data_IF_135757601081
#
_entry.id   IF_135757601081
#
_cell.length_a   1.000
_cell.length_b   1.000
_cell.length_c   1.000
_cell.angle_alpha   90.00
_cell.angle_beta   90.00
_cell.angle_gamma   90.00
#
_symmetry.space_group_name_H-M   'P 1'
#
loop_
_entity.id
_entity.type
_entity.pdbx_description
1 polymer ?
#
# COMPACT_ATOMS: atom_id res chain seq x y z
N UNK A 1 20.58 -28.00 18.79
CA UNK A 1 19.94 -27.31 20.07
C UNK A 1 19.68 -25.85 19.78
N UNK A 2 19.65 -25.07 18.57
CA UNK A 2 19.48 -23.74 18.48
C UNK A 2 18.13 -23.35 17.88
N UNK A 3 17.40 -24.12 17.44
CA UNK A 3 15.88 -23.38 16.16
C UNK A 3 14.64 -23.15 17.19
N UNK A 4 14.69 -22.50 18.43
CA UNK A 4 13.58 -22.34 19.24
C UNK A 4 13.74 -20.40 19.49
N UNK A 5 14.87 -20.04 19.47
CA UNK A 5 14.41 -18.20 19.24
C UNK A 5 13.92 -17.79 18.06
N UNK A 6 14.22 -18.57 16.88
CA UNK A 6 13.63 -17.96 15.81
C UNK A 6 12.22 -17.77 15.67
N UNK A 7 11.91 -18.83 15.72
CA UNK A 7 10.19 -18.76 15.61
C UNK A 7 9.57 -17.87 16.41
N UNK A 8 9.64 -18.03 17.92
CA UNK A 8 9.43 -17.01 18.58
C UNK A 8 9.57 -15.45 18.27
N UNK A 9 10.42 -15.16 17.32
CA UNK A 9 10.53 -13.61 16.79
C UNK A 9 9.13 -13.86 16.12
N UNK A 10 9.18 -14.68 15.23
CA UNK A 10 8.07 -14.83 13.89
C UNK A 10 7.15 -14.78 14.51
N UNK A 11 6.26 -15.32 14.78
CA UNK A 11 5.01 -15.43 15.39
C UNK A 11 4.74 -13.94 16.17
N UNK A 12 5.59 -13.65 16.69
CA UNK A 12 5.10 -12.50 17.57
C UNK A 12 5.29 -11.20 16.17
N UNK A 13 6.09 -11.07 15.49
CA UNK A 13 6.30 -10.36 13.58
C UNK A 13 4.57 -10.63 13.14
N UNK A 14 4.26 -11.74 13.14
CA UNK A 14 2.90 -11.60 12.61
C UNK A 14 1.76 -10.94 13.25
N UNK A 15 2.16 -11.61 14.24
CA UNK A 15 0.90 -10.52 15.46
C UNK A 15 1.07 -9.37 14.71
N UNK A 16 1.90 -8.64 15.32
CA UNK A 16 2.39 -7.15 15.00
C UNK A 16 1.71 -6.61 13.94
N UNK A 17 2.03 -7.70 12.52
CA UNK A 17 1.44 -6.97 11.62
C UNK A 17 0.01 -7.07 11.42
N UNK A 18 -0.79 -8.26 11.72
CA UNK A 18 -1.84 -8.75 11.97
C UNK A 18 -2.69 -7.42 12.90
N UNK A 19 -2.04 -6.78 13.72
CA UNK A 19 -2.24 -6.22 14.53
C UNK A 19 -2.81 -4.64 13.46
N UNK A 20 -1.60 -4.68 13.33
CA UNK A 20 -1.39 -3.23 12.20
C UNK A 20 -2.35 -3.49 11.49
N UNK A 21 -2.46 -4.37 10.56
CA UNK A 21 -4.14 -4.42 9.52
C UNK A 21 -5.36 -4.16 10.31
N UNK A 22 -5.28 -4.73 11.98
CA UNK A 22 -6.70 -4.19 12.09
C UNK A 22 -6.75 -2.86 12.92
N UNK A 23 -5.80 -2.14 12.68
CA UNK A 23 -5.94 -0.58 13.31
C UNK A 23 -5.99 -0.05 12.21
N UNK A 24 -5.74 -0.54 10.85
CA UNK A 24 -6.03 0.27 9.89
C UNK A 24 -7.20 0.83 9.34
N UNK A 25 -7.19 2.45 9.38
CA UNK A 25 -8.75 2.84 8.81
C UNK A 25 -9.45 2.00 7.77
N UNK A 26 -8.82 1.66 6.68
CA UNK A 26 -9.77 0.79 5.72
C UNK A 26 -8.23 -0.66 5.28
N UNK A 27 -8.71 -1.49 4.40
CA UNK A 27 -8.26 -2.63 3.73
C UNK A 27 -7.15 -2.44 2.56
N UNK A 28 -7.47 -1.01 2.22
CA UNK A 28 -7.09 -0.32 1.02
C UNK A 28 -5.57 0.15 0.90
N UNK A 29 -4.67 -0.04 -0.08
CA UNK A 29 -3.34 0.55 -0.63
C UNK A 29 -3.36 2.16 0.05
N UNK A 30 -4.45 3.35 -0.09
CA UNK A 30 -3.93 4.33 0.46
C UNK A 30 -4.14 4.14 2.08
N UNK A 31 -3.88 3.16 2.71
CA UNK A 31 -4.47 3.32 4.19
C UNK A 31 -2.93 4.19 4.98
N UNK A 32 -1.99 3.30 4.54
CA UNK A 32 -0.78 3.68 5.16
C UNK A 32 -0.51 5.55 5.45
N UNK A 33 -0.62 5.93 3.64
CA UNK A 33 -0.47 7.70 3.36
C UNK A 33 -1.20 8.30 4.21
N UNK A 34 -2.90 7.80 4.36
CA UNK A 34 -3.82 8.23 4.34
C UNK A 34 -4.13 8.54 6.04
N UNK A 35 -3.84 6.93 6.61
CA UNK A 35 -3.16 7.33 8.62
C UNK A 35 -2.27 7.91 8.95
N UNK A 36 -0.97 8.40 8.06
CA UNK A 36 0.11 9.33 8.28
C UNK A 36 -0.72 10.56 8.50
N UNK A 37 -1.26 11.15 7.24
CA UNK A 37 -1.69 12.38 7.12
C UNK A 37 -2.71 13.07 7.92
N UNK A 38 -3.33 11.64 8.14
CA UNK A 38 -4.40 12.29 8.91
C UNK A 38 -4.23 12.38 10.53
N UNK A 39 -2.92 11.68 11.18
CA UNK A 39 -2.04 11.61 12.56
C UNK A 39 -1.48 12.79 12.26
N UNK A 40 -0.60 13.20 11.38
CA UNK A 40 -0.18 14.53 11.14
C UNK A 40 -1.02 15.94 11.03
N UNK A 41 -2.18 15.47 10.57
CA UNK A 41 -3.43 16.63 10.40
C UNK A 41 -3.86 16.88 11.80
N UNK A 42 -4.71 16.02 12.69
CA UNK A 42 -4.13 15.91 14.21
C UNK A 42 -3.69 16.66 15.08
N UNK A 43 -2.33 16.12 14.64
CA UNK A 43 -1.34 16.49 15.21
C UNK A 43 -1.18 18.45 15.48
N UNK A 44 -1.61 19.05 13.94
CA UNK A 44 -1.75 20.16 13.63
C UNK A 44 -2.21 20.83 14.40
N UNK A 45 -3.14 20.20 14.16
CA UNK A 45 -4.56 20.91 14.65
C UNK A 45 -4.47 21.20 16.36
N UNK A 46 -4.23 19.95 16.69
CA UNK A 46 -3.63 20.32 18.33
C UNK A 46 -2.69 21.60 18.77
N UNK A 47 -1.36 21.48 18.09
CA UNK A 47 -1.14 22.29 18.46
C UNK A 47 -0.98 23.88 17.90
N UNK A 48 -2.40 24.08 16.70
CA UNK A 48 -2.62 25.11 16.63
C UNK A 48 -3.63 25.61 18.06
N UNK A 49 -4.15 24.44 18.59
CA UNK A 49 -5.50 24.80 19.59
C UNK A 49 -4.38 25.11 21.05
N UNK A 50 -3.47 24.72 21.39
CA UNK A 50 -2.21 24.58 22.77
C UNK A 50 -1.27 24.98 22.08
N UNK A 51 -0.83 26.21 21.13
CA UNK A 51 0.57 26.32 21.31
C UNK A 51 1.84 26.50 22.66
N UNK A 52 1.30 26.94 23.51
CA UNK A 52 2.25 26.85 24.64
C UNK A 52 2.40 25.82 25.70
N UNK A 53 1.42 24.48 25.31
CA UNK A 53 2.04 23.36 26.04
C UNK A 53 3.27 22.69 25.14
N UNK A 54 4.02 22.63 26.29
CA UNK A 54 5.40 22.37 25.56
C UNK A 54 5.34 20.79 25.10
N UNK A 55 4.38 19.88 26.47
CA UNK A 55 4.66 18.36 26.20
C UNK A 55 3.81 18.04 25.13
N UNK A 56 2.96 18.96 24.54
CA UNK A 56 2.39 18.56 23.32
C UNK A 56 3.33 18.50 21.98
N UNK A 57 4.32 19.59 22.11
CA UNK A 57 5.23 19.92 21.37
C UNK A 57 5.98 18.80 20.98
N UNK A 58 6.50 18.00 22.08
CA UNK A 58 7.31 16.98 22.22
C UNK A 58 6.64 15.74 21.54
N UNK A 59 5.32 15.75 22.20
CA UNK A 59 4.34 14.48 21.64
C UNK A 59 4.14 14.57 20.22
N UNK A 60 4.32 15.83 19.45
CA UNK A 60 4.15 16.07 18.08
C UNK A 60 5.19 15.57 17.41
N UNK A 61 6.70 15.80 17.50
CA UNK A 61 7.21 15.43 16.98
C UNK A 61 8.11 13.32 17.13
N UNK A 62 7.59 12.46 18.58
CA UNK A 62 7.39 11.65 18.63
C UNK A 62 5.98 11.09 17.69
N UNK A 63 5.09 11.77 17.69
CA UNK A 63 4.06 11.05 16.74
C UNK A 63 3.91 11.31 15.56
N UNK A 64 5.02 12.41 14.84
CA UNK A 64 5.04 12.71 13.56
C UNK A 64 6.30 11.68 13.12
N UNK A 65 7.37 11.24 13.61
CA UNK A 65 8.68 10.18 13.24
C UNK A 65 7.30 8.81 13.14
N UNK A 66 6.26 8.79 14.49
CA UNK A 66 5.63 7.10 14.17
C UNK A 66 5.01 6.92 13.07
N UNK A 67 4.39 8.38 12.28
CA UNK A 67 3.70 8.69 11.54
C UNK A 67 4.27 8.09 10.05
N UNK A 68 5.49 9.12 10.41
CA UNK A 68 6.87 8.36 9.32
C UNK A 68 7.13 7.41 8.75
N UNK A 69 7.41 6.02 9.84
CA UNK A 69 7.52 5.31 10.04
C UNK A 69 6.82 4.12 9.33
N UNK A 70 5.72 4.53 9.59
CA UNK A 70 4.36 3.84 9.54
C UNK A 70 4.04 3.85 8.09
N UNK A 71 4.17 5.55 7.55
CA UNK A 71 4.21 4.95 6.38
C UNK A 71 5.51 4.12 4.99
N UNK A 72 6.91 4.94 5.97
CA UNK A 72 8.03 4.16 5.50
C UNK A 72 7.63 2.88 4.42
N UNK A 73 7.11 1.97 5.84
CA UNK A 73 7.13 0.75 5.71
C UNK A 73 5.94 0.34 4.96
N UNK A 74 5.00 0.67 4.90
CA UNK A 74 3.54 0.97 4.05
C UNK A 74 3.96 0.61 2.45
N UNK A 75 4.85 1.93 2.39
CA UNK A 75 5.54 2.27 1.09
C UNK A 75 6.13 1.84 0.79
N UNK A 76 7.23 0.68 1.50
CA UNK A 76 7.90 -0.30 1.31
C UNK A 76 7.16 -1.42 1.03
N UNK A 77 6.11 -1.77 1.42
CA UNK A 77 5.23 -3.25 1.00
C UNK A 77 4.30 -3.15 -0.30
N UNK A 78 3.69 -1.88 -0.44
CA UNK A 78 2.91 -1.84 -1.79
C UNK A 78 4.18 -1.56 -2.81
N UNK A 79 5.36 -1.14 -2.75
CA UNK A 79 6.30 -0.79 -3.91
C UNK A 79 6.46 -2.19 -4.75
N UNK A 80 7.08 -3.10 -2.99
CA UNK A 80 7.73 -4.51 -4.00
C UNK A 80 6.36 -5.81 -3.65
N UNK A 81 5.19 -5.05 -3.43
CA UNK A 81 3.88 -5.95 -4.11
C UNK A 81 3.60 -5.32 -5.61
N UNK A 82 3.74 -4.54 -5.86
CA UNK A 82 3.54 -4.17 -7.21
C UNK A 82 4.62 -4.37 -8.51
N UNK A 83 5.97 -5.01 -7.96
CA UNK A 83 6.96 -5.43 -9.14
C UNK A 83 7.66 -6.27 -8.42
N UNK A 84 8.09 -7.79 -8.62
CA UNK A 84 8.60 -8.96 -8.61
C UNK A 84 10.15 -8.48 -8.28
N UNK A 85 10.69 -7.24 -9.28
CA UNK A 85 12.08 -7.41 -9.00
C UNK A 85 12.19 -6.41 -7.83
N UNK A 86 11.20 -5.40 -7.33
CA UNK A 86 11.66 -4.50 -6.36
C UNK A 86 11.66 -5.41 -5.49
N UNK A 87 10.85 -6.34 -5.20
CA UNK A 87 10.53 -7.80 -3.84
C UNK A 87 12.20 -8.42 -3.82
N UNK A 88 12.75 -8.70 -5.11
CA UNK A 88 14.03 -9.49 -5.15
C UNK A 88 15.07 -8.56 -4.40
N UNK A 89 15.01 -7.21 -4.80
CA UNK A 89 16.35 -5.94 -4.51
C UNK A 89 15.91 -6.38 -2.82
N UNK A 90 14.57 -5.77 -2.23
CA UNK A 90 14.34 -5.89 -0.69
C UNK A 90 14.62 -7.29 -0.24
N UNK A 91 14.42 -8.22 -0.76
CA UNK A 91 14.64 -9.16 -0.32
C UNK A 91 16.26 -9.60 0.24
N UNK A 92 17.56 -9.08 -0.66
CA UNK A 92 18.45 -9.34 -0.83
C UNK A 92 19.42 -8.39 0.76
N UNK A 93 18.25 -7.07 0.90
CA UNK A 93 18.80 -6.45 2.43
C UNK A 93 18.55 -6.87 3.83
N UNK A 94 17.94 -8.29 3.61
CA UNK A 94 17.42 -8.80 4.67
C UNK A 94 18.09 -9.69 5.29
N UNK A 95 19.16 -9.08 6.67
CA UNK A 95 20.32 -10.01 6.72
C UNK A 95 19.66 -11.22 7.64
N UNK A 96 21.10 -12.22 7.86
CA UNK A 96 20.91 -13.81 8.32
C UNK A 96 19.98 -14.09 8.99
N UNK A 97 19.15 -12.99 9.91
CA UNK A 97 18.19 -13.16 11.25
C UNK A 97 17.00 -13.69 10.29
N UNK A 98 16.70 -13.16 9.17
CA UNK A 98 15.45 -13.33 8.33
C UNK A 98 15.83 -14.79 7.12
N UNK A 99 16.15 -16.03 7.68
CA UNK A 99 16.92 -16.58 6.44
C UNK A 99 15.29 -17.13 5.93
N UNK A 100 15.70 -17.29 4.59
CA UNK A 100 14.81 -18.09 3.38
C UNK A 100 13.91 -19.44 3.90
N UNK A 101 14.26 -19.60 4.75
CA UNK A 101 13.60 -20.80 5.04
C UNK A 101 12.38 -20.90 5.94
N UNK A 102 12.46 -19.17 6.62
CA UNK A 102 10.93 -19.16 7.63
C UNK A 102 10.37 -18.33 6.64
N UNK A 103 10.49 -17.35 5.75
CA UNK A 103 10.27 -16.53 4.99
C UNK A 103 9.38 -17.44 3.85
N UNK A 104 10.11 -18.86 3.07
CA UNK A 104 9.61 -19.50 2.12
C UNK A 104 8.27 -20.71 2.54
N UNK A 105 8.31 -20.63 4.26
CA UNK A 105 7.51 -21.59 4.75
C UNK A 105 5.99 -21.06 4.96
N UNK A 106 5.49 -19.58 4.72
CA UNK A 106 4.52 -18.71 4.90
C UNK A 106 4.11 -18.39 3.81
N UNK A 107 4.82 -17.90 3.03
CA UNK A 107 4.11 -17.50 1.26
C UNK A 107 2.70 -18.55 1.18
N UNK A 108 3.13 -19.39 1.80
CA UNK A 108 1.49 -20.42 1.59
C UNK A 108 1.03 -20.62 2.56
N UNK A 109 0.40 -19.47 3.56
CA UNK A 109 -0.17 -19.11 4.43
C UNK A 109 -1.62 -18.17 4.12
N UNK A 110 -1.62 -17.69 3.11
CA UNK A 110 -2.54 -16.61 2.73
C UNK A 110 -2.63 -15.44 3.49
N UNK A 111 -2.28 -15.08 4.50
CA UNK A 111 -2.52 -14.26 5.69
C UNK A 111 -1.41 -13.42 5.49
N UNK A 112 0.30 -13.26 4.91
CA UNK A 112 1.25 -12.42 5.15
C UNK A 112 1.78 -12.51 3.72
N UNK A 113 2.00 -11.10 2.99
CA UNK A 113 2.71 -10.72 2.10
C UNK A 113 4.06 -10.95 2.18
N UNK A 114 5.10 -11.36 1.30
CA UNK A 114 6.38 -11.56 0.93
C UNK A 114 6.89 -10.09 1.25
N UNK A 115 6.25 -8.98 0.69
CA UNK A 115 6.57 -7.87 0.76
C UNK A 115 6.20 -6.98 1.98
N UNK A 116 5.07 -7.50 2.85
CA UNK A 116 5.10 -6.91 4.16
C UNK A 116 5.94 -7.56 5.14
N UNK A 117 6.20 -8.62 4.83
CA UNK A 117 7.50 -9.31 5.77
C UNK A 117 8.95 -8.15 5.81
N UNK A 118 8.88 -7.79 4.21
CA UNK A 118 10.32 -7.62 4.37
C UNK A 118 10.39 -6.33 4.36
N UNK A 119 9.15 -5.23 4.31
CA UNK A 119 9.22 -3.74 4.69
C UNK A 119 9.14 -3.63 6.33
N UNK A 120 8.42 -4.71 7.25
CA UNK A 120 8.68 -4.99 8.52
C UNK A 120 10.13 -5.11 8.96
N UNK A 121 10.99 -5.45 8.33
CA UNK A 121 12.28 -5.68 8.64
C UNK A 121 12.94 -4.55 8.12
N UNK A 122 12.63 -3.85 7.68
CA UNK A 122 13.46 -2.67 7.22
C UNK A 122 13.36 -1.40 8.38
N UNK A 123 14.72 -1.16 8.81
CA UNK A 123 15.06 -0.06 9.75
C UNK A 123 14.08 1.29 9.62
N UNK A 124 13.69 1.80 10.08
CA UNK A 124 13.23 3.49 9.67
C UNK A 124 13.39 4.57 11.29
N UNK A 125 14.94 4.47 11.59
CA UNK A 125 15.03 4.80 12.81
C UNK A 125 16.03 6.18 11.93
N UNK A 126 16.40 6.17 11.07
CA UNK A 126 17.15 7.44 10.67
C UNK A 126 16.53 7.90 9.51
N UNK A 127 16.86 9.02 8.51
CA UNK A 127 16.85 9.65 7.38
C UNK A 127 18.12 8.41 6.57
N UNK A 128 18.74 8.16 7.15
CA UNK A 128 19.89 7.30 6.36
C UNK A 128 19.77 6.03 6.08
N UNK A 129 18.54 5.11 6.62
CA UNK A 129 17.73 3.89 7.15
C UNK A 129 16.52 4.10 5.44
N UNK A 130 16.24 5.14 6.02
CA UNK A 130 14.95 5.39 4.70
C UNK A 130 15.45 5.07 3.26
N UNK A 131 16.66 6.34 3.13
CA UNK A 131 17.29 6.39 2.27
C UNK A 131 18.02 5.39 1.65
N UNK A 132 18.92 4.27 2.47
CA UNK A 132 19.54 3.06 1.56
C UNK A 132 18.43 2.10 0.96
N UNK A 133 17.36 1.83 1.77
CA UNK A 133 15.83 1.14 1.49
C UNK A 133 15.72 1.61 0.50
N UNK A 134 15.47 2.60 -0.15
CA UNK A 134 15.42 3.42 -1.58
C UNK A 134 15.67 3.23 -2.40
N UNK A 135 17.12 3.47 -2.12
CA UNK A 135 18.25 3.87 -3.12
C UNK A 135 18.45 2.48 -3.38
N UNK A 136 18.25 1.62 -2.58
CA UNK A 136 18.23 -0.30 -3.59
C UNK A 136 17.33 -0.80 -3.63
N UNK A 137 16.22 -0.38 -3.28
CA UNK A 137 15.11 -0.94 -3.78
C UNK A 137 14.43 -0.66 -5.49
N UNK A 138 14.64 0.59 -5.58
CA UNK A 138 14.44 1.43 -6.76
C UNK A 138 15.90 1.21 -7.67
N UNK A 139 17.24 1.10 -7.21
CA UNK A 139 18.16 0.70 -8.25
C UNK A 139 19.09 2.29 -8.38
N UNK A 140 18.73 3.00 -7.70
CA UNK A 140 19.03 4.45 -8.30
C UNK A 140 19.12 5.39 -7.16
N UNK A 141 19.91 6.56 -7.58
CA UNK A 141 19.63 7.62 -6.61
C UNK A 141 18.03 7.85 -5.70
N UNK A 142 17.90 8.00 -4.69
CA UNK A 142 16.28 8.44 -4.43
C UNK A 142 16.32 9.63 -4.09
N UNK A 143 17.55 9.85 -4.01
CA UNK A 143 17.68 11.96 -3.89
C UNK A 143 17.39 11.93 -5.45
N UNK A 144 17.70 11.53 -6.30
CA UNK A 144 17.65 12.06 -7.23
C UNK A 144 16.43 12.14 -8.22
N UNK A 145 15.44 10.84 -7.63
CA UNK A 145 13.92 10.41 -8.19
C UNK A 145 12.93 11.44 -7.26
N UNK A 146 13.50 11.81 -5.81
CA UNK A 146 12.69 12.82 -4.97
C UNK A 146 12.74 14.61 -5.69
N UNK A 147 14.21 14.86 -6.22
CA UNK A 147 14.46 15.75 -7.14
C UNK A 147 13.76 16.45 -8.20
N UNK A 148 13.08 15.35 -9.21
CA UNK A 148 12.19 15.14 -9.68
C UNK A 148 10.67 14.90 -9.69
N UNK A 149 10.85 14.30 -8.75
CA UNK A 149 9.16 13.97 -8.21
C UNK A 149 8.14 15.75 -8.36
N UNK A 150 7.32 14.96 -9.05
CA UNK A 150 5.98 15.89 -9.69
C UNK A 150 4.49 15.36 -8.88
N UNK A 151 3.12 16.11 -8.66
CA UNK A 151 2.94 15.85 -7.96
C UNK A 151 1.37 15.37 -9.04
N UNK A 152 0.73 14.28 -8.65
CA UNK A 152 -0.05 13.32 -10.18
C UNK A 152 -0.72 13.88 -10.94
N UNK A 153 -1.50 15.06 -10.33
CA UNK A 153 -2.02 16.42 -11.30
C UNK A 153 -1.49 16.70 -12.45
N UNK A 154 0.14 16.48 -12.30
CA UNK A 154 0.39 17.28 -13.54
C UNK A 154 0.21 16.60 -15.29
N UNK A 155 -0.58 15.09 -14.67
CA UNK A 155 -0.68 14.12 -16.03
C UNK A 155 -2.19 15.31 -16.53
N UNK A 156 -2.72 16.31 -15.76
CA UNK A 156 -3.84 17.03 -16.33
C UNK A 156 -3.60 18.20 -16.93
N UNK A 157 -2.29 18.99 -16.39
CA UNK A 157 -2.30 20.08 -16.93
C UNK A 157 -0.36 19.93 -17.16
N UNK A 158 0.55 19.39 -17.86
CA UNK A 158 1.57 19.14 -18.48
C UNK A 158 2.28 20.75 -18.18
N UNK A 159 1.75 21.36 -18.06
CA UNK A 159 2.58 23.00 -18.33
C UNK A 159 3.17 23.50 -16.69
N UNK A 160 4.29 23.39 -16.38
CA UNK A 160 4.11 24.45 -15.24
C UNK A 160 4.34 23.62 -13.97
N UNK A 161 4.55 22.94 -13.77
CA UNK A 161 4.02 22.19 -12.22
C UNK A 161 5.34 21.91 -12.16
N UNK A 162 5.87 22.64 -10.71
CA UNK A 162 7.28 22.56 -10.17
C UNK A 162 7.68 21.34 -9.44
N UNK A 163 8.65 20.51 -9.39
CA UNK A 163 9.07 19.51 -8.16
C UNK A 163 8.02 19.99 -7.06
N UNK A 164 7.55 18.56 -6.62
CA UNK A 164 7.11 18.63 -4.96
C UNK A 164 7.82 19.39 -3.76
N UNK A 165 9.23 19.03 -4.23
CA UNK A 165 11.03 19.59 -3.36
C UNK A 165 10.89 20.31 -4.10
N UNK A 166 11.16 21.49 -3.34
CA UNK A 166 12.12 22.77 -4.33
C UNK A 166 14.10 22.22 -3.94
N UNK A 167 13.86 21.66 -2.39
CA UNK A 167 15.46 21.62 -2.48
C UNK A 167 15.20 20.36 -1.30
N UNK A 168 15.84 19.10 -2.09
CA UNK A 168 15.89 17.55 -1.23
C UNK A 168 16.87 17.72 0.26
N UNK A 169 17.95 18.54 -0.11
CA UNK A 169 18.69 18.30 0.87
C UNK A 169 18.02 19.32 2.23
N UNK A 170 17.75 20.26 2.34
CA UNK A 170 16.77 21.01 3.18
C UNK A 170 16.07 19.77 3.84
N UNK A 171 15.15 18.93 3.41
CA UNK A 171 14.14 17.94 3.50
C UNK A 171 14.87 17.13 4.28
N UNK A 172 16.06 16.65 3.66
CA UNK A 172 16.34 15.70 4.62
C UNK A 172 17.38 15.81 5.40
N UNK A 173 17.51 17.24 5.89
CA UNK A 173 18.75 17.67 6.92
C UNK A 173 17.58 18.19 7.89
N UNK A 174 16.20 18.42 7.62
CA UNK A 174 15.07 18.77 8.46
C UNK A 174 15.00 17.52 9.01
N UNK A 175 14.60 16.01 8.12
CA UNK A 175 14.36 14.82 8.76
C UNK A 175 15.40 14.60 10.07
N UNK A 176 16.60 14.53 9.51
CA UNK A 176 17.65 13.94 9.87
C UNK A 176 17.56 14.81 11.66
N UNK A 177 17.25 16.11 12.00
CA UNK A 177 17.35 17.20 12.94
C UNK A 177 15.56 16.06 13.85
N UNK A 178 14.94 15.86 13.23
CA UNK A 178 13.68 15.27 13.70
C UNK A 178 14.02 14.11 13.82
N UNK A 179 14.29 13.03 13.64
CA UNK A 179 14.90 11.72 13.96
C UNK A 179 15.96 11.32 15.38
N UNK A 180 16.79 13.13 15.56
CA UNK A 180 17.63 12.95 16.33
C UNK A 180 16.68 13.60 17.55
N UNK A 181 15.82 14.69 17.94
CA UNK A 181 15.08 14.91 18.72
C UNK A 181 14.34 14.10 19.04
N UNK A 182 13.65 13.28 18.36
CA UNK A 182 12.78 11.59 18.66
C UNK A 182 13.78 10.92 19.55
N UNK A 183 15.05 10.96 19.10
CA UNK A 183 15.86 9.91 19.94
C UNK A 183 15.93 10.69 21.24
N UNK A 184 16.15 11.89 21.44
CA UNK A 184 16.47 12.44 22.67
C UNK A 184 15.17 12.54 23.68
N UNK A 185 13.95 13.08 22.61
CA UNK A 185 12.61 12.51 23.85
C UNK A 185 12.34 11.24 24.13
N UNK A 186 12.76 10.53 23.38
CA UNK A 186 12.22 8.97 23.87
C UNK A 186 13.16 7.98 24.53
N UNK A 187 14.14 8.51 24.78
CA UNK A 187 15.39 8.42 25.22
C UNK A 187 16.31 8.11 26.42
N UNK A 188 16.35 9.74 26.85
CA UNK A 188 16.99 10.34 27.15
C UNK A 188 16.49 11.15 28.57
N UNK A 189 15.33 10.99 28.53
CA UNK A 189 14.26 11.35 29.72
C UNK A 189 14.04 12.97 29.76
N UNK A 190 14.82 13.83 28.91
CA UNK A 190 14.78 15.09 28.35
C UNK A 190 13.58 16.19 29.08
N UNK A 191 13.99 16.18 30.31
CA UNK A 191 13.26 17.17 31.20
C UNK A 191 13.18 18.33 31.26
N UNK A 192 13.98 19.30 30.45
CA UNK A 192 14.15 19.90 30.80
C UNK A 192 14.11 20.42 28.32
N UNK A 193 14.29 19.78 27.82
CA UNK A 193 14.16 20.32 26.42
C UNK A 193 12.99 20.64 26.19
N UNK A 194 12.67 21.85 25.98
CA UNK A 194 11.86 22.51 25.12
C UNK A 194 12.06 22.64 23.30
N UNK A 195 10.36 22.74 22.98
CA UNK A 195 9.90 22.68 21.66
C UNK A 195 8.76 23.99 21.64
N UNK A 196 9.41 24.59 20.61
CA UNK A 196 7.98 25.66 20.14
C UNK A 196 7.36 24.51 19.73
N UNK A 197 6.18 25.63 19.78
CA UNK A 197 4.71 25.23 18.65
C UNK A 197 5.14 25.25 17.11
N UNK A 198 5.95 26.41 16.56
CA UNK A 198 6.67 26.23 15.06
C UNK A 198 7.43 25.48 15.36
N UNK A 199 8.12 25.04 15.97
CA UNK A 199 9.58 24.02 15.66
C UNK A 199 8.76 23.06 15.18
N UNK A 200 7.68 22.63 15.83
CA UNK A 200 7.00 21.31 15.75
C UNK A 200 6.44 21.30 14.71
N UNK A 201 5.78 22.27 14.15
CA UNK A 201 4.84 22.70 12.58
C UNK A 201 5.82 22.58 11.72
N UNK A 202 6.90 23.30 11.88
CA UNK A 202 7.95 22.83 10.34
C UNK A 202 8.60 21.72 10.83
N UNK A 203 8.28 20.71 11.69
CA UNK A 203 8.90 19.40 11.61
C UNK A 203 7.87 18.29 10.77
N UNK A 204 6.52 18.62 11.16
CA UNK A 204 5.21 18.22 10.85
C UNK A 204 5.12 18.57 9.53
N UNK A 205 5.95 19.86 8.97
CA UNK A 205 5.75 20.25 7.62
C UNK A 205 6.80 18.88 6.48
N UNK A 206 7.95 19.09 7.56
CA UNK A 206 9.35 18.61 6.36
C UNK A 206 8.57 16.95 6.41
N UNK A 207 7.95 16.28 7.72
CA UNK A 207 7.68 14.92 7.12
C UNK A 207 6.54 14.96 6.26
N UNK A 208 5.40 15.33 6.26
CA UNK A 208 4.38 16.06 4.75
C UNK A 208 5.37 16.24 3.70
N UNK A 209 6.08 16.83 3.57
CA UNK A 209 6.38 17.10 2.25
C UNK A 209 7.52 15.89 2.00
N UNK A 210 8.14 15.05 2.28
CA UNK A 210 8.40 13.50 2.06
C UNK A 210 7.83 13.04 2.18
N UNK A 211 6.75 12.76 2.67
CA UNK A 211 5.60 11.87 2.03
C UNK A 211 5.20 12.03 0.78
N UNK A 212 4.51 13.48 0.45
CA UNK A 212 4.01 13.66 -0.63
C UNK A 212 4.94 13.59 -1.97
N UNK A 213 6.25 13.85 -1.36
CA UNK A 213 7.30 13.71 -2.31
C UNK A 213 7.98 12.22 -2.50
N UNK A 214 7.92 11.60 -1.91
CA UNK A 214 7.85 9.87 -1.95
C UNK A 214 6.73 9.02 -2.86
N UNK A 215 5.38 9.65 -2.89
CA UNK A 215 4.38 9.51 -2.84
C UNK A 215 4.49 10.29 -4.69
N UNK A 216 4.72 11.00 -4.87
CA UNK A 216 5.21 12.11 -5.99
C UNK A 216 6.20 10.65 -7.20
N UNK A 217 7.40 10.46 -6.77
CA UNK A 217 8.40 9.33 -7.21
C UNK A 217 7.02 7.79 -7.35
N UNK A 218 6.86 7.25 -6.92
CA UNK A 218 5.90 5.94 -7.12
C UNK A 218 4.91 6.63 -8.23
N UNK A 219 4.10 7.37 -8.49
CA UNK A 219 3.86 7.85 -9.59
C UNK A 219 4.06 8.23 -10.84
N UNK A 220 5.12 8.80 -10.87
CA UNK A 220 6.27 8.87 -11.90
C UNK A 220 6.66 7.75 -12.56
N UNK A 221 7.10 6.92 -11.79
CA UNK A 221 7.89 5.12 -11.45
C UNK A 221 6.92 4.02 -12.01
N UNK A 222 6.24 3.64 -10.45
CA UNK A 222 5.75 2.54 -10.33
C UNK A 222 4.33 2.49 -11.11
N UNK A 223 3.34 3.47 -10.62
CA UNK A 223 2.08 3.81 -11.30
C UNK A 223 2.20 4.97 -12.41
N UNK A 224 2.82 4.79 -13.11
CA UNK A 224 2.94 5.78 -14.43
C UNK A 224 1.61 5.30 -15.19
N UNK A 225 1.04 4.10 -15.24
CA UNK A 225 0.26 3.65 -16.69
C UNK A 225 -1.30 3.61 -15.47
N UNK A 226 -1.25 3.99 -13.84
CA UNK A 226 -2.11 3.99 -13.60
C UNK A 226 -3.15 5.29 -13.42
N UNK A 227 -4.58 4.64 -13.36
CA UNK A 227 -5.90 5.80 -13.55
C UNK A 227 -5.77 6.41 -12.55
N UNK A 228 -5.16 7.88 -13.04
CA UNK A 228 -5.60 9.00 -11.99
C UNK A 228 -6.96 9.42 -11.47
N UNK A 229 -7.23 9.93 -12.62
CA UNK A 229 -8.57 10.49 -12.97
C UNK A 229 -9.62 9.39 -12.61
N UNK A 230 -10.65 10.05 -12.20
CA UNK A 230 -11.77 9.17 -11.63
C UNK A 230 -12.83 8.54 -12.92
N UNK A 231 -13.00 9.72 -14.34
CA UNK A 231 -12.51 9.35 -15.73
C UNK A 231 -12.21 8.24 -15.72
N UNK A 232 -10.68 8.17 -16.00
CA UNK A 232 -9.84 6.91 -16.40
C UNK A 232 -10.14 5.95 -15.41
N UNK A 233 -10.46 5.88 -14.11
CA UNK A 233 -10.65 5.06 -12.97
C UNK A 233 -11.75 4.10 -13.55
N UNK A 234 -12.72 5.04 -14.08
CA UNK A 234 -14.15 4.46 -14.72
C UNK A 234 -14.34 3.44 -16.11
N UNK A 235 -12.99 3.86 -16.84
CA UNK A 235 -12.80 3.75 -18.31
C UNK A 235 -11.41 2.25 -17.67
N UNK A 236 -10.70 2.33 -17.13
CA UNK A 236 -9.96 0.96 -16.70
C UNK A 236 -11.02 -0.15 -15.75
N UNK A 237 -11.43 0.29 -15.22
CA UNK A 237 -12.49 -0.28 -13.96
C UNK A 237 -13.13 -1.19 -15.28
N UNK A 238 -13.91 -0.09 -16.10
CA UNK A 238 -14.93 -1.41 -17.76
C UNK A 238 -13.75 -2.23 -18.22
N UNK A 239 -12.60 -2.00 -18.46
CA UNK A 239 -11.81 -3.02 -19.72
C UNK A 239 -10.90 -4.01 -18.22
N UNK A 240 -11.23 -3.90 -17.49
CA UNK A 240 -11.48 -4.83 -16.44
C UNK A 240 -12.35 -5.67 -16.39
N UNK A 241 -13.24 -5.28 -16.24
CA UNK A 241 -14.62 -5.91 -16.20
C UNK A 241 -14.97 -7.20 -17.36
N UNK A 242 -14.55 -6.17 -19.14
CA UNK A 242 -14.65 -6.69 -20.12
C UNK A 242 -13.82 -7.73 -20.17
N UNK A 243 -12.64 -7.65 -19.77
CA UNK A 243 -11.37 -8.88 -19.87
C UNK A 243 -11.51 -10.32 -19.04
N UNK A 244 -12.57 -9.87 -17.78
CA UNK A 244 -12.51 -11.18 -16.84
C UNK A 244 -14.09 -11.58 -17.78
N UNK A 245 -14.93 -11.06 -18.22
CA UNK A 245 -16.37 -11.35 -18.81
C UNK A 245 -15.73 -12.59 -20.14
N UNK A 246 -14.93 -11.92 -21.07
CA UNK A 246 -14.06 -12.40 -22.14
C UNK A 246 -13.42 -14.11 -21.44
N UNK A 247 -12.29 -13.60 -20.61
CA UNK A 247 -11.86 -15.16 -19.77
C UNK A 247 -13.02 -15.88 -19.22
N UNK A 248 -14.22 -15.58 -18.70
CA UNK A 248 -15.21 -16.48 -18.21
C UNK A 248 -15.65 -16.94 -19.34
N UNK A 249 -16.16 -16.50 -20.55
CA UNK A 249 -16.65 -16.92 -21.72
C UNK A 249 -15.86 -18.19 -22.67
N UNK A 250 -14.39 -17.38 -22.75
CA UNK A 250 -13.39 -18.74 -23.18
C UNK A 250 -13.26 -20.05 -21.57
N UNK A 251 -13.22 -20.13 -20.52
CA UNK A 251 -13.48 -20.95 -19.83
C UNK A 251 -14.90 -21.35 -19.87
N UNK A 252 -16.32 -21.05 -19.85
CA UNK A 252 -17.23 -21.70 -20.34
C UNK A 252 -17.41 -22.53 -22.02
N UNK A 253 -16.39 -22.02 -22.61
CA UNK A 253 -16.77 -22.32 -24.00
C UNK A 253 -15.87 -24.26 -23.88
N UNK A 254 -14.75 -23.79 -23.31
CA UNK A 254 -13.57 -25.13 -23.01
C UNK A 254 -14.47 -26.25 -21.77
N UNK A 255 -15.04 -25.85 -20.79
CA UNK A 255 -15.92 -26.78 -20.65
C UNK A 255 -16.90 -27.51 -21.09
N UNK A 256 -17.82 -26.34 -22.16
CA UNK A 256 -18.41 -27.10 -23.27
C UNK A 256 -18.30 -28.35 -23.66
N UNK A 257 -17.33 -27.70 -24.41
CA UNK A 257 -15.90 -28.44 -25.69
C UNK A 257 -15.93 -30.09 -24.95
N UNK A 258 -15.69 -29.84 -23.78
CA UNK A 258 -15.07 -31.24 -22.73
C UNK A 258 -16.26 -32.08 -22.34
N UNK A 259 -17.49 -31.17 -22.17
CA UNK A 259 -18.84 -32.02 -21.26
C UNK A 259 -19.53 -32.79 -22.28
N UNK A 260 -20.48 -33.76 -21.70
CA UNK A 260 -21.17 -34.29 -22.44
C UNK A 260 -22.43 -34.09 -22.62
N UNK A 261 -23.71 -34.24 -23.04
CA UNK A 261 -25.22 -33.29 -22.91
C UNK A 261 -25.45 -33.51 -21.86
N UNK A 262 -25.73 -34.35 -20.82
CA UNK A 262 -26.46 -33.90 -19.70
C UNK A 262 -25.72 -33.15 -18.87
N UNK A 263 -24.08 -33.26 -18.80
CA UNK A 263 -22.98 -32.18 -18.14
C UNK A 263 -23.57 -30.91 -18.54
N UNK A 264 -23.46 -30.40 -20.14
CA UNK A 264 -23.69 -29.64 -20.48
C UNK A 264 -24.62 -28.58 -20.35
N UNK A 265 -25.81 -29.40 -20.37
CA UNK A 265 -27.32 -29.20 -19.57
C UNK A 265 -27.46 -28.20 -18.53
N UNK A 266 -26.51 -29.53 -17.62
CA UNK A 266 -26.38 -28.53 -16.07
C UNK A 266 -25.29 -27.70 -15.95
N UNK A 267 -24.31 -27.59 -16.48
CA UNK A 267 -23.77 -26.15 -16.86
C UNK A 267 -24.61 -25.23 -17.11
N UNK A 268 -25.17 -24.78 -18.07
CA UNK A 268 -26.21 -23.97 -18.73
C UNK A 268 -26.86 -23.26 -17.43
N UNK A 269 -27.97 -24.42 -17.62
CA UNK A 269 -28.53 -23.75 -15.79
C UNK A 269 -27.95 -23.34 -14.53
N UNK A 270 -26.90 -23.73 -14.42
CA UNK A 270 -26.11 -23.31 -13.41
C UNK A 270 -25.44 -21.90 -13.45
N UNK A 271 -24.97 -21.67 -14.55
CA UNK A 271 -24.58 -20.74 -15.25
C UNK A 271 -25.77 -19.49 -15.62
N UNK A 272 -26.39 -19.48 -15.36
CA UNK A 272 -27.75 -18.43 -15.64
C UNK A 272 -28.52 -18.19 -14.00
N UNK A 273 -28.15 -19.08 -13.30
CA UNK A 273 -28.50 -18.79 -12.20
C UNK A 273 -27.38 -18.27 -11.55
N UNK A 274 -26.45 -18.31 -11.49
CA UNK A 274 -25.28 -17.73 -11.11
C UNK A 274 -24.85 -16.32 -12.15
N UNK A 275 -25.53 -16.29 -13.33
CA UNK A 275 -25.36 -14.92 -13.51
C UNK A 275 -26.11 -13.65 -13.19
N UNK A 276 -27.74 -14.33 -13.19
CA UNK A 276 -29.39 -13.54 -12.51
C UNK A 276 -28.46 -13.26 -11.12
N UNK A 277 -27.97 -14.08 -10.28
CA UNK A 277 -28.00 -13.58 -8.69
C UNK A 277 -26.51 -12.75 -8.45
N UNK A 278 -26.14 -12.59 -9.46
CA UNK A 278 -24.63 -12.04 -9.25
C UNK A 278 -25.21 -10.28 -10.13
N UNK A 279 -26.17 -10.44 -11.14
CA UNK A 279 -26.34 -8.97 -11.59
C UNK A 279 -27.39 -8.50 -10.57
N UNK A 280 -28.37 -9.51 -10.23
CA UNK A 280 -29.24 -8.80 -9.13
C UNK A 280 -28.27 -8.38 -7.63
N UNK A 281 -27.31 -8.81 -7.03
CA UNK A 281 -26.61 -8.66 -6.47
C UNK A 281 -25.80 -6.95 -6.53
N UNK A 282 -24.98 -7.36 -7.67
CA UNK A 282 -24.84 -5.83 -8.31
C UNK A 282 -25.86 -4.50 -8.54
N UNK A 283 -26.91 -4.83 -8.68
CA UNK A 283 -28.16 -4.05 -8.20
C UNK A 283 -28.79 -3.43 -7.43
N UNK A 284 -28.78 -4.35 -6.26
CA UNK A 284 -29.09 -4.23 -4.99
C UNK A 284 -28.05 -3.50 -4.13
N UNK A 285 -26.84 -3.59 -4.32
CA UNK A 285 -25.61 -3.21 -3.94
C UNK A 285 -25.10 -1.58 -4.45
N UNK A 286 -25.31 -1.56 -5.76
CA UNK A 286 -24.80 -0.14 -5.96
C UNK A 286 -25.51 0.37 -6.97
N UNK A 287 -26.77 0.19 -7.33
CA UNK A 287 -27.78 0.86 -8.07
C UNK A 287 -28.56 2.01 -6.87
N UNK A 288 -28.47 2.24 -5.95
CA UNK A 288 -28.67 3.13 -5.27
C UNK A 288 -27.41 4.10 -4.27
N UNK A 289 -26.32 3.90 -5.00
CA UNK A 289 -25.39 4.88 -4.87
C UNK A 289 -25.43 6.15 -6.18
N UNK A 290 -25.08 6.98 -5.18
CA UNK A 290 -24.89 8.26 -6.14
C UNK A 290 -23.41 8.61 -6.20
N UNK A 291 -23.12 9.68 -7.05
CA UNK A 291 -21.68 10.29 -7.54
C UNK A 291 -20.78 9.50 -8.58
N UNK A 292 -19.93 9.93 -8.65
CA UNK A 292 -19.16 9.61 -10.20
C UNK A 292 -18.31 8.04 -10.45
N UNK A 293 -18.01 7.72 -8.99
CA UNK A 293 -17.12 6.59 -8.87
C UNK A 293 -17.98 5.02 -8.33
N UNK A 294 -18.93 5.09 -8.07
CA UNK A 294 -19.85 4.19 -8.30
C UNK A 294 -20.00 3.21 -9.29
N UNK A 295 -19.42 3.70 -10.53
CA UNK A 295 -19.39 2.93 -12.08
C UNK A 295 -17.74 1.65 -11.55
N UNK A 296 -16.71 2.36 -11.38
CA UNK A 296 -15.26 2.05 -10.92
C UNK A 296 -15.50 0.58 -10.06
N UNK A 297 -16.40 1.11 -8.64
CA UNK A 297 -16.70 0.29 -7.77
C UNK A 297 -17.75 -0.91 -7.90
N UNK A 298 -18.79 -1.04 -8.43
CA UNK A 298 -19.75 -2.03 -9.24
C UNK A 298 -18.71 -2.77 -10.77
N UNK A 299 -17.60 -2.13 -11.07
CA UNK A 299 -17.29 -2.86 -11.90
C UNK A 299 -16.15 -3.31 -11.59
N UNK A 300 -15.25 -3.04 -10.66
CA UNK A 300 -14.54 -3.81 -9.64
C UNK A 300 -15.08 -4.94 -8.78
N UNK A 301 -15.89 -4.73 -8.28
CA UNK A 301 -17.11 -6.32 -7.42
C UNK A 301 -17.22 -7.09 -8.72
N UNK A 302 -17.79 -6.77 -9.39
CA UNK A 302 -18.31 -7.46 -10.78
C UNK A 302 -16.75 -8.60 -11.30
N UNK A 303 -16.16 -7.49 -11.36
CA UNK A 303 -14.82 -8.00 -12.19
C UNK A 303 -14.55 -9.36 -11.55
N UNK A 304 -14.02 -9.35 -9.83
CA UNK A 304 -13.85 -10.31 -9.21
C UNK A 304 -14.56 -11.12 -9.05
N UNK A 305 -16.25 -11.44 -8.97
CA UNK A 305 -17.46 -12.79 -9.48
C UNK A 305 -16.99 -12.99 -10.61
N UNK A 306 -16.67 -12.10 -11.55
CA UNK A 306 -16.28 -13.59 -12.59
C UNK A 306 -14.98 -14.30 -13.12
N UNK A 307 -13.86 -13.12 -12.16
CA UNK A 307 -12.73 -14.10 -12.24
C UNK A 307 -12.79 -15.27 -11.16
N UNK A 308 -13.51 -15.59 -10.18
CA UNK A 308 -13.99 -16.41 -9.39
C UNK A 308 -14.65 -17.58 -10.11
N UNK A 309 -15.48 -17.00 -10.71
CA UNK A 309 -16.47 -18.14 -11.51
C UNK A 309 -15.47 -18.68 -12.77
N UNK A 310 -14.96 -17.91 -13.31
CA UNK A 310 -13.86 -18.30 -14.38
C UNK A 310 -12.67 -19.24 -13.60
N UNK A 311 -12.39 -19.40 -12.55
CA UNK A 311 -11.19 -20.06 -11.97
C UNK A 311 -11.75 -21.26 -11.30
N UNK A 312 -13.24 -21.35 -11.07
CA UNK A 312 -13.75 -23.07 -10.54
C UNK A 312 -14.31 -23.03 -12.32
N UNK A 313 -14.30 -22.81 -13.13
CA UNK A 313 -14.71 -23.51 -14.41
C UNK A 313 -13.15 -24.01 -14.52
N UNK A 314 -12.58 -23.53 -14.69
CA UNK A 314 -11.00 -23.89 -15.67
C UNK A 314 -10.64 -24.34 -14.23
N UNK A 315 -10.81 -25.05 -13.57
CA UNK A 315 -10.50 -25.76 -12.39
C UNK A 315 -11.47 -27.44 -12.26
N UNK A 316 -12.86 -27.10 -12.70
CA UNK A 316 -13.89 -28.22 -13.02
C UNK A 316 -13.71 -28.86 -14.98
N UNK A 317 -12.91 -28.20 -15.45
CA UNK A 317 -12.33 -28.18 -16.76
C UNK A 317 -11.27 -29.48 -16.74
N UNK A 318 -10.48 -29.15 -15.95
CA UNK A 318 -9.02 -30.22 -16.02
C UNK A 318 -9.70 -31.64 -15.23
N UNK A 319 -10.38 -31.19 -14.12
CA UNK A 319 -11.27 -33.05 -14.01
C UNK A 319 -11.65 -33.73 -15.33
N UNK A 320 -12.34 -33.16 -16.01
CA UNK A 320 -12.96 -33.53 -17.45
C UNK A 320 -12.24 -33.81 -18.51
N UNK A 321 -10.49 -33.50 -18.81
CA UNK A 321 -9.26 -33.43 -19.38
C UNK A 321 -8.70 -34.63 -18.47
N UNK A 322 -8.93 -35.44 -17.59
CA UNK A 322 -8.61 -36.71 -17.02
C UNK A 322 -9.37 -37.62 -17.54
#
# INVERSE_FOLDING_TARGET
MARSSSGRSLERIKREIADQRLRRSSDIRESDKWDAQRRITSLRASLFKFPDENELCRHAIVGGVAALQTYHRGFLADVMEKEAEFRLRGAEMLGEKYFLGDTLRHIGDEQLSAAELIAHAAPANSVNDLMNWLDHIFGASFKDLLANAVHPSVRKNPRGNPPILENVDEVLSALSDIFQKRHILAHEAAVGYEISADAALTALDAIQKWIDATDGVLWQTILINEPYTQLKMNFSASDSLFAARKRLAEAMMRCRDLSDRQQNAALLRNHVAWKNATLEFGEISFGRLDGTMWPAVRAGVLTALFEARSSALEEWSSYLDM
#
